data_IF_402822626459
#
_entry.id   IF_402822626459
#
_cell.length_a   1.000
_cell.length_b   1.000
_cell.length_c   1.000
_cell.angle_alpha   90.00
_cell.angle_beta   90.00
_cell.angle_gamma   90.00
#
_symmetry.space_group_name_H-M   'P 1'
#
loop_
_entity.id
_entity.type
_entity.pdbx_description
1 polymer ?
#
# COMPACT_ATOMS: atom_id res chain seq x y z
N UNK A 1 6.44 -11.24 7.90
CA UNK A 1 5.10 -11.25 7.34
C UNK A 1 5.30 -12.51 6.62
N UNK A 2 4.33 -13.54 6.55
CA UNK A 2 4.22 -14.79 5.94
C UNK A 2 4.39 -15.04 4.26
N UNK A 3 3.48 -14.03 3.83
CA UNK A 3 3.75 -13.82 2.53
C UNK A 3 4.56 -14.14 2.12
N UNK A 4 5.75 -13.29 2.06
CA UNK A 4 7.27 -13.63 1.35
C UNK A 4 7.49 -14.67 1.88
N UNK A 5 7.20 -15.78 2.53
CA UNK A 5 7.87 -16.79 2.66
C UNK A 5 7.03 -18.00 2.41
N UNK A 6 5.79 -17.72 1.72
CA UNK A 6 5.29 -18.55 1.26
C UNK A 6 5.25 -18.09 -0.18
N UNK A 7 5.17 -17.47 -0.53
CA UNK A 7 5.31 -16.81 -2.02
C UNK A 7 6.47 -16.14 -2.33
N UNK A 8 7.18 -16.26 -2.43
CA UNK A 8 8.42 -15.58 -2.30
C UNK A 8 8.88 -15.20 -4.02
N UNK A 9 7.80 -15.68 -5.28
CA UNK A 9 7.37 -15.11 -6.42
C UNK A 9 6.06 -14.62 -6.77
N UNK A 10 5.56 -13.76 -5.57
CA UNK A 10 4.23 -13.01 -6.17
C UNK A 10 4.68 -12.19 -6.56
N UNK A 11 3.85 -11.89 -7.74
CA UNK A 11 3.63 -10.89 -9.08
C UNK A 11 2.48 -9.94 -8.74
N UNK A 12 1.12 -10.44 -7.95
CA UNK A 12 0.66 -10.05 -8.34
C UNK A 12 -0.83 -9.91 -6.78
N UNK A 13 -0.58 -9.01 -6.25
CA UNK A 13 -1.60 -9.60 -4.99
C UNK A 13 -2.83 -8.40 -4.96
N UNK A 14 -4.01 -9.05 -4.44
CA UNK A 14 -5.33 -8.08 -4.66
C UNK A 14 -6.17 -9.21 -3.28
N UNK A 15 -6.77 -7.94 -2.59
CA UNK A 15 -7.50 -8.22 -1.57
C UNK A 15 -8.75 -7.80 -1.95
N UNK A 16 -9.81 -8.42 -1.54
CA UNK A 16 -11.01 -7.72 -1.59
C UNK A 16 -11.97 -8.50 -1.06
N UNK A 17 -12.90 -7.89 -0.21
CA UNK A 17 -13.78 -7.95 0.63
C UNK A 17 -15.20 -7.24 0.05
N UNK A 18 -16.38 -8.18 0.38
CA UNK A 18 -17.71 -7.82 0.14
C UNK A 18 -17.78 -6.75 0.63
N UNK A 19 -18.06 -6.43 1.22
CA UNK A 19 -18.58 -5.34 2.29
C UNK A 19 -17.19 -4.34 2.37
N UNK A 20 -17.71 -2.88 2.64
CA UNK A 20 -16.63 -2.42 3.10
C UNK A 20 -16.53 -2.34 4.47
N UNK A 21 -14.92 -2.41 4.76
CA UNK A 21 -15.21 -2.89 6.46
C UNK A 21 -14.42 -1.70 7.24
N UNK A 22 -15.68 -0.89 7.73
CA UNK A 22 -15.08 0.61 8.36
C UNK A 22 -14.11 0.24 9.01
N UNK A 23 -13.40 1.58 9.22
CA UNK A 23 -12.15 1.30 9.86
C UNK A 23 -12.59 2.22 11.36
N UNK A 24 -11.82 0.92 11.96
CA UNK A 24 -12.21 1.44 13.75
C UNK A 24 -10.94 2.02 13.86
N UNK A 25 -10.68 3.09 14.74
CA UNK A 25 -9.54 3.73 15.39
C UNK A 25 -8.94 3.06 15.95
N UNK A 26 -8.77 1.68 16.11
CA UNK A 26 -7.53 0.57 16.62
C UNK A 26 -6.61 0.43 15.59
N UNK A 27 -5.75 1.66 15.56
CA UNK A 27 -4.28 1.41 14.73
C UNK A 27 -3.35 0.52 16.13
N UNK A 28 -3.52 -0.34 15.54
CA UNK A 28 -2.46 -1.64 16.34
C UNK A 28 -1.22 -0.92 16.14
N UNK A 29 -0.47 -0.36 17.07
CA UNK A 29 0.66 0.16 16.92
C UNK A 29 1.41 -1.16 16.92
N UNK A 30 2.53 -0.58 15.75
CA UNK A 30 3.46 -1.46 14.84
C UNK A 30 3.70 -2.79 15.81
N UNK A 31 3.61 -3.81 15.67
CA UNK A 31 4.20 -4.83 17.23
C UNK A 31 5.72 -4.96 17.03
N UNK A 32 6.25 -3.73 18.04
CA UNK A 32 7.81 -3.86 18.30
C UNK A 32 8.67 -4.88 18.10
N UNK A 33 8.08 -6.46 18.49
CA UNK A 33 8.73 -7.46 18.55
C UNK A 33 8.84 -8.55 17.05
N UNK A 34 8.31 -7.76 15.83
CA UNK A 34 8.89 -7.91 15.01
C UNK A 34 9.85 -7.61 14.25
N UNK A 35 11.14 -8.80 14.51
CA UNK A 35 12.78 -8.78 13.37
C UNK A 35 12.51 -7.59 12.72
N UNK A 36 14.02 -6.76 13.18
CA UNK A 36 14.49 -5.57 12.27
C UNK A 36 14.73 -6.17 10.61
N UNK A 37 14.33 -7.18 10.49
CA UNK A 37 14.59 -7.87 8.86
C UNK A 37 14.02 -6.64 7.95
N UNK A 38 14.48 -5.82 7.50
CA UNK A 38 13.40 -5.82 6.07
C UNK A 38 12.98 -6.77 4.99
N UNK A 39 11.72 -6.75 5.00
CA UNK A 39 11.13 -7.68 3.70
C UNK A 39 11.03 -7.40 2.71
N UNK A 40 11.82 -7.65 1.01
CA UNK A 40 11.61 -7.22 -0.06
C UNK A 40 11.08 -7.90 -1.04
N UNK A 41 10.13 -7.50 -1.86
CA UNK A 41 8.85 -7.99 -2.49
C UNK A 41 9.25 -7.91 -4.05
N UNK A 42 11.05 -8.39 -4.35
CA UNK A 42 11.40 -7.99 -5.60
C UNK A 42 10.63 -8.52 -7.00
N UNK A 43 9.81 -9.66 -7.05
CA UNK A 43 9.25 -9.52 -8.03
C UNK A 43 7.38 -9.41 -8.16
N UNK A 44 7.31 -8.33 -7.12
CA UNK A 44 5.55 -7.85 -6.89
C UNK A 44 5.35 -6.26 -7.62
N UNK A 45 4.82 -6.59 -8.63
CA UNK A 45 4.35 -5.98 -9.75
C UNK A 45 2.60 -5.18 -9.21
N UNK A 46 2.28 -5.65 -8.85
CA UNK A 46 0.66 -5.76 -8.93
C UNK A 46 -0.05 -5.63 -7.63
N UNK A 47 -0.54 -4.29 -6.71
CA UNK A 47 -1.03 -4.34 -5.64
C UNK A 47 -2.61 -3.38 -5.79
N UNK A 48 -3.73 -4.64 -4.96
CA UNK A 48 -4.93 -3.83 -5.43
C UNK A 48 -5.65 -4.38 -3.75
N UNK A 49 -5.85 -2.88 -3.14
CA UNK A 49 -7.22 -3.13 -2.15
C UNK A 49 -8.41 -2.66 -2.51
N UNK A 50 -9.68 -3.70 -2.87
CA UNK A 50 -11.11 -3.39 -2.90
C UNK A 50 -11.59 -3.98 -1.39
N UNK A 51 -12.55 -2.84 -1.11
CA UNK A 51 -13.60 -2.77 0.21
C UNK A 51 -12.59 -3.28 1.28
N UNK A 52 -11.30 -3.10 1.53
CA UNK A 52 -10.34 -3.53 2.31
C UNK A 52 -9.86 -2.31 3.48
N UNK A 53 -9.46 -2.63 4.81
CA UNK A 53 -9.14 -1.73 5.47
C UNK A 53 -7.98 -1.08 5.10
N UNK A 54 -7.85 0.39 6.22
CA UNK A 54 -6.54 1.16 5.71
C UNK A 54 -5.14 0.07 6.26
N UNK A 55 -5.74 -0.62 7.17
CA UNK A 55 -4.22 -1.52 7.74
C UNK A 55 -3.12 -1.74 6.40
N UNK A 56 -3.98 -2.35 5.89
CA UNK A 56 -3.06 -3.23 4.87
C UNK A 56 -2.22 -1.84 3.85
N UNK A 57 -2.94 -1.21 3.53
CA UNK A 57 -1.88 0.55 2.89
C UNK A 57 -0.91 0.60 3.97
N UNK A 58 -1.20 0.57 5.32
CA UNK A 58 -0.14 0.69 6.15
C UNK A 58 0.78 -0.03 6.18
N UNK A 59 0.40 -1.45 6.38
CA UNK A 59 1.52 -2.36 6.21
C UNK A 59 2.25 -2.69 4.76
N UNK A 60 1.91 -2.56 3.91
CA UNK A 60 2.70 -3.20 2.51
C UNK A 60 3.03 -1.50 2.02
N UNK A 61 2.75 -0.18 2.12
CA UNK A 61 3.00 1.10 1.34
C UNK A 61 3.73 1.65 1.80
N UNK A 62 3.70 1.79 3.82
CA UNK A 62 4.09 2.51 4.94
C UNK A 62 4.82 2.31 5.51
N UNK A 63 4.91 0.50 6.04
CA UNK A 63 5.72 0.21 6.45
C UNK A 63 7.10 0.22 6.24
N UNK A 64 8.17 0.86 6.99
CA UNK A 64 9.39 0.52 6.89
C UNK A 64 10.29 -0.47 7.08
N UNK A 65 9.54 -1.66 6.99
CA UNK A 65 9.95 -3.32 7.01
C UNK A 65 9.55 -3.78 5.58
N UNK A 66 8.81 -3.06 4.95
CA UNK A 66 8.41 -3.51 3.72
C UNK A 66 8.77 -2.67 2.57
N UNK A 67 9.71 -3.58 1.78
CA UNK A 67 10.25 -2.71 -0.26
C UNK A 67 9.57 -3.78 -1.38
N UNK A 68 9.02 -2.47 -2.19
CA UNK A 68 8.25 -3.04 -3.27
C UNK A 68 8.64 -2.17 -4.10
N UNK A 69 10.15 -2.65 -4.54
CA UNK A 69 10.85 -2.06 -5.44
C UNK A 69 10.31 -2.48 -7.36
N UNK A 70 9.67 -3.27 -7.43
CA UNK A 70 9.04 -3.65 -8.71
C UNK A 70 7.54 -3.34 -8.74
N UNK A 71 6.82 -2.55 -8.07
CA UNK A 71 5.64 -2.35 -8.05
C UNK A 71 5.24 -1.07 -8.75
N UNK A 72 4.42 -1.29 -9.82
CA UNK A 72 4.11 -0.63 -10.88
C UNK A 72 2.82 0.11 -10.98
N UNK A 73 1.96 -1.14 -10.63
CA UNK A 73 0.71 -0.97 -10.43
C UNK A 73 -0.18 -0.90 -9.43
N UNK A 74 -1.23 -0.17 -9.05
CA UNK A 74 -1.64 0.06 -7.51
C UNK A 74 -2.98 0.26 -7.68
N UNK A 75 -3.65 -0.08 -6.93
CA UNK A 75 -5.18 0.08 -7.25
C UNK A 75 -5.78 -0.14 -5.50
N UNK A 76 -6.81 0.82 -5.36
CA UNK A 76 -7.21 1.27 -4.02
C UNK A 76 -8.22 2.49 -4.07
N UNK A 77 -8.92 2.44 -3.07
CA UNK A 77 -10.23 3.83 -2.54
C UNK A 77 -9.53 4.89 -2.17
N UNK A 78 -9.57 5.90 -2.35
CA UNK A 78 -8.95 7.46 -2.58
C UNK A 78 -8.89 7.90 -0.69
N UNK A 79 -10.24 8.02 -0.37
CA UNK A 79 -10.29 8.26 1.16
C UNK A 79 -9.18 7.11 2.17
N UNK A 80 -9.39 5.72 2.32
CA UNK A 80 -8.50 4.90 2.70
C UNK A 80 -6.56 4.96 2.58
N UNK A 81 -6.46 5.26 1.16
CA UNK A 81 -5.33 5.69 1.22
C UNK A 81 -4.89 7.50 1.48
N UNK A 82 -5.69 8.50 1.80
CA UNK A 82 -5.41 9.75 2.14
C UNK A 82 -5.14 9.57 3.86
N UNK A 83 -5.86 8.55 4.28
CA UNK A 83 -5.89 8.51 5.74
C UNK A 83 -4.54 7.71 6.16
N UNK A 84 -4.55 6.14 5.38
CA UNK A 84 -3.39 6.09 6.00
C UNK A 84 -2.52 6.70 5.61
N UNK A 85 -1.97 7.39 4.80
CA UNK A 85 -0.87 8.33 4.53
C UNK A 85 -0.60 9.36 5.32
N UNK A 86 -1.83 9.69 6.23
CA UNK A 86 -2.16 11.25 6.95
C UNK A 86 -2.07 12.58 6.62
N UNK A 87 -2.74 12.30 5.09
CA UNK A 87 -3.25 13.46 4.17
C UNK A 87 -1.41 13.12 3.19
N UNK A 88 -0.99 12.29 3.01
CA UNK A 88 0.45 12.20 2.56
C UNK A 88 1.34 12.60 3.48
N UNK A 89 2.03 12.47 4.58
CA UNK A 89 3.09 13.49 5.31
C UNK A 89 4.46 11.60 5.88
N UNK A 90 3.56 11.06 4.77
CA UNK A 90 5.12 9.96 4.94
C UNK A 90 5.58 9.84 3.61
N UNK A 91 7.07 9.58 3.71
CA UNK A 91 8.25 9.50 3.08
C UNK A 91 7.72 7.96 2.67
N UNK A 92 7.84 7.05 3.50
CA UNK A 92 7.78 5.42 3.40
C UNK A 92 7.12 5.76 2.09
N UNK A 93 5.79 5.92 1.61
CA UNK A 93 4.94 5.84 0.62
C UNK A 93 5.79 6.24 -0.72
N UNK A 94 6.02 7.22 -0.93
CA UNK A 94 6.95 7.90 -1.77
C UNK A 94 8.39 7.48 -2.79
N UNK A 95 9.00 6.31 -1.34
CA UNK A 95 10.12 5.24 -1.60
C UNK A 95 9.14 4.12 -1.87
N UNK A 96 8.51 3.05 -2.01
CA UNK A 96 7.89 1.81 -1.92
C UNK A 96 6.89 2.31 -3.70
N UNK A 97 6.24 3.24 -3.88
CA UNK A 97 5.58 3.53 -5.09
C UNK A 97 6.13 4.51 -6.16
N UNK A 98 7.13 4.40 -5.93
CA UNK A 98 8.24 5.45 -6.68
C UNK A 98 8.08 5.23 -8.05
N UNK A 99 7.95 3.95 -8.62
CA UNK A 99 7.61 3.26 -9.90
C UNK A 99 6.34 3.10 -10.38
N UNK A 100 5.37 3.57 -9.63
CA UNK A 100 3.67 3.28 -9.64
C UNK A 100 3.62 3.88 -10.98
N UNK A 101 3.40 3.76 -11.80
CA UNK A 101 3.17 4.24 -13.49
C UNK A 101 1.39 4.37 -13.52
N UNK A 102 1.10 3.12 -13.10
CA UNK A 102 -0.60 3.18 -13.17
C UNK A 102 -1.69 3.15 -11.66
N UNK A 103 -1.91 4.07 -11.44
CA UNK A 103 -2.59 4.42 -10.09
C UNK A 103 -4.03 3.91 -11.08
N UNK A 104 -4.97 3.43 -9.75
CA UNK A 104 -6.24 3.18 -10.19
C UNK A 104 -7.39 3.56 -8.92
N UNK A 105 -7.31 4.36 -8.68
CA UNK A 105 -8.35 5.09 -7.63
C UNK A 105 -9.90 4.98 -7.52
N UNK A 106 -10.61 3.81 -7.04
CA UNK A 106 -11.47 3.96 -6.93
C UNK A 106 -12.66 4.84 -6.56
N UNK A 107 -14.37 5.14 -7.33
CA UNK A 107 -14.87 6.22 -6.92
C UNK A 107 -14.26 7.78 -7.22
N UNK A 108 -13.21 7.85 -7.50
CA UNK A 108 -12.69 8.59 -7.94
C UNK A 108 -12.55 9.52 -9.11
N UNK A 109 -13.26 10.34 -9.59
CA UNK A 109 -13.30 10.93 -11.07
C UNK A 109 -12.03 11.49 -11.36
N UNK A 110 -10.98 12.36 -10.78
CA UNK A 110 -10.24 12.84 -10.89
C UNK A 110 -9.17 12.65 -9.22
N UNK A 111 -7.96 12.20 -9.44
CA UNK A 111 -7.00 11.80 -8.28
C UNK A 111 -6.33 13.35 -8.24
N UNK A 112 -6.09 14.35 -6.74
CA UNK A 112 -5.78 15.47 -6.53
C UNK A 112 -4.57 15.79 -6.74
N UNK A 113 -3.82 16.77 -7.21
CA UNK A 113 -2.69 17.00 -7.38
C UNK A 113 -1.54 17.10 -6.75
N UNK A 114 -1.42 16.99 -5.36
CA UNK A 114 -0.91 16.51 -4.07
C UNK A 114 -0.16 15.24 -4.39
N UNK A 115 -1.24 14.51 -4.50
CA UNK A 115 -0.99 12.38 -4.74
C UNK A 115 -0.07 12.49 -6.14
N UNK A 116 0.37 13.00 -7.00
CA UNK A 116 0.87 12.54 -7.93
C UNK A 116 2.48 13.00 -7.27
N UNK A 117 2.84 13.88 -6.11
CA UNK A 117 4.49 13.77 -6.03
C UNK A 117 5.07 12.63 -5.36
N UNK A 118 3.68 12.10 -4.89
CA UNK A 118 4.23 10.30 -4.23
C UNK A 118 4.24 9.47 -5.23
N UNK A 119 3.67 9.60 -5.88
CA UNK A 119 3.81 8.74 -7.47
C UNK A 119 4.80 9.36 -8.59
N UNK A 120 5.40 9.15 -8.93
CA UNK A 120 6.60 10.14 -9.31
C UNK A 120 6.89 9.76 -11.29
N UNK A 121 6.29 8.61 -10.94
CA UNK A 121 6.12 8.07 -12.75
C UNK A 121 4.72 8.03 -12.98
N UNK A 122 3.66 8.41 -12.72
CA UNK A 122 2.53 8.63 -13.32
C UNK A 122 2.28 9.96 -14.19
#
# INVERSE_FOLDING_TARGET
MQISLAFPILKRFCLKNETEQLWNDHITEPDENLSDSIIEYSHFTSFGLMCAYGHYISQFLLETKARLPCLTELKLKYGPLIAATRYFTIDALRRNCSKVNRLIVENCTRVPEDVYQYFPSL
#
